data_IF_532928467739
#
_entry.id   IF_532928467739
#
_cell.length_a   1.000
_cell.length_b   1.000
_cell.length_c   1.000
_cell.angle_alpha   90.00
_cell.angle_beta   90.00
_cell.angle_gamma   90.00
#
_symmetry.space_group_name_H-M   'P 1'
#
loop_
_entity.id
_entity.type
_entity.pdbx_description
1 polymer ?
#
# COMPACT_ATOMS: atom_id res chain seq x y z
N UNK A 1 63.30 -16.14 0.53
CA UNK A 1 63.22 -16.68 -0.87
C UNK A 1 62.60 -17.03 -1.42
N UNK A 2 61.72 -16.57 -2.70
CA UNK A 2 59.99 -16.93 -3.20
C UNK A 2 59.96 -18.41 -3.11
N UNK A 3 58.75 -18.98 -2.63
CA UNK A 3 57.72 -20.20 -3.38
C UNK A 3 56.82 -19.89 -3.17
N UNK A 4 55.79 -19.17 -4.82
CA UNK A 4 55.32 -19.99 -5.49
C UNK A 4 54.15 -20.34 -6.22
N UNK A 5 53.58 -20.18 -6.75
CA UNK A 5 52.55 -20.50 -7.59
C UNK A 5 51.24 -22.10 -7.38
N UNK A 6 50.31 -21.79 -6.80
CA UNK A 6 49.00 -22.51 -6.98
C UNK A 6 49.05 -24.15 -6.37
N UNK A 7 48.20 -24.49 -5.87
CA UNK A 7 47.18 -25.61 -6.06
C UNK A 7 45.75 -25.04 -5.22
N UNK A 8 44.92 -24.83 -5.75
CA UNK A 8 43.12 -24.39 -5.81
C UNK A 8 42.53 -25.85 -5.46
N UNK A 9 41.60 -25.88 -3.89
CA UNK A 9 41.10 -27.18 -3.68
C UNK A 9 39.65 -26.68 -4.24
N UNK A 10 39.33 -26.46 -5.67
CA UNK A 10 37.88 -26.30 -5.89
C UNK A 10 37.11 -27.81 -5.04
N UNK A 11 36.42 -27.06 -3.91
CA UNK A 11 35.06 -28.14 -3.58
C UNK A 11 33.70 -27.71 -4.56
N UNK A 12 33.58 -28.94 -5.15
CA UNK A 12 32.39 -28.58 -6.20
C UNK A 12 31.53 -28.66 -5.09
N UNK A 13 30.73 -27.44 -4.94
CA UNK A 13 29.26 -27.09 -4.23
C UNK A 13 28.55 -27.63 -5.60
N UNK A 14 27.19 -28.18 -5.31
CA UNK A 14 26.11 -28.50 -6.40
C UNK A 14 25.19 -27.43 -5.87
N UNK A 15 25.10 -25.92 -7.15
CA UNK A 15 24.16 -25.16 -7.06
C UNK A 15 23.10 -25.26 -7.37
N UNK A 16 22.08 -25.61 -6.87
CA UNK A 16 20.92 -25.92 -7.23
C UNK A 16 20.44 -24.62 -6.75
N UNK A 17 19.67 -23.79 -8.20
CA UNK A 17 19.97 -22.24 -8.14
C UNK A 17 19.06 -21.92 -6.95
N UNK A 18 18.84 -20.55 -6.59
CA UNK A 18 18.12 -19.85 -7.04
C UNK A 18 18.89 -18.13 -7.46
N UNK A 19 19.06 -17.67 -8.91
CA UNK A 19 19.52 -16.42 -9.22
C UNK A 19 19.29 -14.93 -8.18
N UNK A 20 20.64 -14.80 -7.21
CA UNK A 20 20.21 -13.25 -7.30
C UNK A 20 21.43 -13.05 -7.04
N UNK A 21 21.65 -11.61 -8.48
CA UNK A 21 22.71 -11.07 -8.71
C UNK A 21 23.12 -9.47 -8.24
N UNK A 22 23.29 -8.84 -7.36
CA UNK A 22 24.07 -7.39 -6.83
C UNK A 22 22.74 -6.05 -6.74
N UNK A 23 22.70 -5.93 -5.97
CA UNK A 23 22.87 -4.06 -5.87
C UNK A 23 22.73 -2.95 -6.77
N UNK A 24 21.72 -2.78 -6.78
CA UNK A 24 21.49 -1.57 -7.30
C UNK A 24 20.21 -1.04 -6.54
N UNK A 25 20.26 0.46 -6.64
CA UNK A 25 19.16 1.25 -5.83
C UNK A 25 17.84 1.34 -6.00
N UNK A 26 17.29 1.55 -5.28
CA UNK A 26 15.44 1.24 -4.82
C UNK A 26 14.42 0.71 -5.70
N UNK A 27 14.27 -0.74 -5.33
CA UNK A 27 12.41 -0.45 -5.99
C UNK A 27 12.34 -1.67 -5.24
N UNK A 28 11.62 -1.26 -3.86
CA UNK A 28 11.01 -1.95 -3.07
C UNK A 28 9.40 -2.34 -3.53
N UNK A 29 9.28 -2.31 -4.60
CA UNK A 29 7.69 -2.73 -5.39
C UNK A 29 8.29 -3.71 -6.30
N UNK A 30 9.52 -4.25 -6.88
CA UNK A 30 10.23 -5.08 -7.86
C UNK A 30 9.77 -6.38 -7.94
N UNK A 31 9.08 -6.94 -6.76
CA UNK A 31 8.50 -8.20 -6.46
C UNK A 31 7.31 -8.51 -5.96
N UNK A 32 6.64 -9.54 -6.03
CA UNK A 32 5.22 -9.96 -5.75
C UNK A 32 5.16 -9.53 -4.38
N UNK A 33 5.49 -9.95 -3.42
CA UNK A 33 5.86 -9.62 -1.95
C UNK A 33 5.92 -7.96 -1.51
N UNK A 34 6.93 -7.63 -2.14
CA UNK A 34 6.57 -6.18 -2.20
C UNK A 34 5.99 -5.01 -2.58
N UNK A 35 5.50 -5.65 -3.91
CA UNK A 35 3.97 -5.20 -4.05
C UNK A 35 2.74 -5.18 -3.22
N UNK A 36 3.17 -6.50 -2.50
CA UNK A 36 1.63 -6.57 -1.85
C UNK A 36 1.75 -6.02 -0.82
N UNK A 37 2.93 -5.84 0.27
CA UNK A 37 3.37 -4.64 1.05
C UNK A 37 3.33 -3.67 1.10
N UNK A 38 3.29 -2.36 -0.48
CA UNK A 38 3.02 -1.44 -0.67
C UNK A 38 1.61 -1.33 -0.87
N UNK A 39 0.60 -1.96 -1.72
CA UNK A 39 -0.53 -1.97 -1.31
C UNK A 39 -1.33 -1.96 0.02
N UNK A 40 -0.92 -2.57 1.08
CA UNK A 40 -1.09 -2.85 2.18
C UNK A 40 -1.07 -1.21 3.00
N UNK A 41 0.14 -1.01 2.69
CA UNK A 41 0.66 0.19 3.43
C UNK A 41 -0.56 1.85 2.74
N UNK A 42 -0.75 1.82 1.41
CA UNK A 42 -2.05 2.00 0.86
C UNK A 42 -3.04 2.38 1.59
N UNK A 43 -3.55 0.86 1.77
CA UNK A 43 -4.76 0.52 2.38
C UNK A 43 -5.03 1.70 4.12
N UNK A 44 -3.73 1.32 4.62
CA UNK A 44 -3.64 2.41 5.77
C UNK A 44 -3.38 3.63 5.58
N UNK A 45 -3.18 4.03 4.72
CA UNK A 45 -2.94 5.74 4.69
C UNK A 45 -4.22 6.00 4.31
N UNK A 46 -5.24 4.95 3.39
CA UNK A 46 -6.60 5.84 3.65
C UNK A 46 -7.40 5.57 4.43
N UNK A 47 -7.24 4.96 5.52
CA UNK A 47 -7.71 4.39 6.98
C UNK A 47 -7.50 4.94 7.62
N UNK A 48 -6.13 6.37 7.37
CA UNK A 48 -5.87 7.73 8.50
C UNK A 48 -6.31 8.29 8.58
N UNK A 49 -6.31 8.83 10.13
CA UNK A 49 -7.60 10.21 10.58
C UNK A 49 -6.30 11.95 9.67
N UNK A 50 -5.24 11.72 9.64
CA UNK A 50 -4.35 12.22 8.96
C UNK A 50 -4.57 12.70 7.76
N UNK A 51 -4.63 12.00 6.72
CA UNK A 51 -5.02 11.61 5.63
C UNK A 51 -6.59 12.44 5.15
N UNK A 52 -6.94 11.74 5.98
CA UNK A 52 -8.82 11.99 5.54
C UNK A 52 -9.00 13.58 6.39
N UNK A 53 -8.11 14.13 6.93
CA UNK A 53 -8.27 15.50 7.75
C UNK A 53 -7.67 16.60 6.59
N UNK A 54 -6.61 16.22 5.89
CA UNK A 54 -5.73 16.66 5.02
C UNK A 54 -6.51 17.00 3.26
N UNK A 55 -6.94 15.49 3.12
CA UNK A 55 -7.94 15.77 2.16
C UNK A 55 -9.56 16.18 2.57
N UNK A 56 -9.78 16.42 3.46
CA UNK A 56 -11.20 17.33 3.88
C UNK A 56 -10.88 18.49 4.06
N UNK A 57 -9.57 19.09 4.03
CA UNK A 57 -9.20 20.68 4.31
C UNK A 57 -9.47 20.94 2.86
N UNK A 58 -8.15 20.20 1.80
CA UNK A 58 -8.30 20.16 0.78
C UNK A 58 -10.25 20.62 -0.13
N UNK A 59 -10.67 19.95 0.22
CA UNK A 59 -12.19 19.80 -0.54
C UNK A 59 -12.80 20.41 -0.16
N UNK A 60 -12.53 21.18 0.64
CA UNK A 60 -13.27 22.61 1.49
C UNK A 60 -12.61 23.44 1.16
N UNK A 61 -11.74 23.62 0.30
CA UNK A 61 -10.86 24.86 0.08
C UNK A 61 -11.71 24.61 -1.56
N UNK A 62 -11.75 23.34 -2.10
CA UNK A 62 -12.56 23.40 -3.50
C UNK A 62 -13.71 24.12 -3.49
N UNK A 63 -14.13 23.77 -2.41
CA UNK A 63 -16.00 24.08 -1.80
C UNK A 63 -16.21 25.62 -1.91
N UNK A 64 -14.83 26.65 -1.70
CA UNK A 64 -14.91 27.72 -2.01
C UNK A 64 -14.94 28.65 -3.19
N UNK A 65 -14.61 27.77 -3.78
CA UNK A 65 -14.32 28.27 -5.35
C UNK A 65 -15.48 28.04 -6.09
N UNK A 66 -16.67 27.21 -5.63
CA UNK A 66 -17.95 27.89 -6.08
C UNK A 66 -18.75 28.92 -5.70
N UNK A 67 -19.65 29.19 -7.02
CA UNK A 67 -20.41 30.42 -7.15
C UNK A 67 -21.28 30.30 -6.08
N UNK A 68 -21.74 31.48 -5.24
CA UNK A 68 -22.72 31.58 -4.22
C UNK A 68 -22.58 30.67 -2.86
N UNK A 69 -23.05 31.52 -2.08
CA UNK A 69 -22.96 31.09 -0.34
C UNK A 69 -23.94 29.65 0.23
N UNK A 70 -24.74 29.55 -1.32
CA UNK A 70 -25.66 28.37 -1.15
C UNK A 70 -25.35 26.80 -1.39
N UNK A 71 -24.35 26.90 -2.61
CA UNK A 71 -23.60 25.89 -3.54
C UNK A 71 -22.12 25.75 -2.30
N UNK A 72 -21.42 26.71 -1.69
CA UNK A 72 -20.61 26.67 -0.69
C UNK A 72 -21.26 25.63 0.27
N UNK A 73 -22.01 25.85 0.88
CA UNK A 73 -22.19 25.07 2.10
C UNK A 73 -22.53 23.49 2.00
N UNK A 74 -23.58 23.96 0.80
CA UNK A 74 -24.10 22.43 0.38
C UNK A 74 -22.50 21.28 -0.10
N UNK A 75 -21.45 22.03 -0.79
CA UNK A 75 -20.22 21.28 -0.90
C UNK A 75 -19.82 21.12 0.27
N UNK A 76 -19.69 22.06 1.50
CA UNK A 76 -18.91 21.73 2.55
C UNK A 76 -19.57 21.11 3.36
N UNK A 77 -20.92 20.67 3.36
CA UNK A 77 -21.82 19.66 4.19
C UNK A 77 -21.23 18.07 3.27
N UNK A 78 -22.02 18.15 2.02
CA UNK A 78 -21.22 17.09 1.78
C UNK A 78 -20.06 16.53 1.76
N UNK A 79 -19.14 16.89 1.66
CA UNK A 79 -17.81 16.73 2.20
C UNK A 79 -17.47 16.04 3.06
N UNK A 80 -18.00 16.87 4.52
CA UNK A 80 -18.36 16.62 5.82
C UNK A 80 -18.40 15.06 6.45
N UNK A 81 -19.84 15.07 5.45
CA UNK A 81 -20.87 13.94 5.85
C UNK A 81 -20.21 12.80 4.81
N UNK A 82 -19.51 12.56 3.86
CA UNK A 82 -19.53 11.56 2.87
C UNK A 82 -17.83 10.93 3.01
N UNK A 83 -17.00 12.06 3.05
CA UNK A 83 -15.65 11.35 2.59
C UNK A 83 -15.18 10.46 3.24
N UNK A 84 -15.19 10.61 4.88
CA UNK A 84 -15.00 9.55 5.93
C UNK A 84 -15.22 8.17 5.11
N UNK A 85 -16.60 8.08 4.67
CA UNK A 85 -17.02 6.77 4.08
C UNK A 85 -16.96 6.67 3.17
N UNK A 86 -16.37 7.51 2.08
CA UNK A 86 -15.22 7.57 0.84
C UNK A 86 -14.44 6.54 0.83
N UNK A 87 -13.36 7.57 2.03
CA UNK A 87 -12.00 6.89 2.10
C UNK A 87 -12.21 5.28 2.64
N UNK A 88 -13.20 5.17 4.01
CA UNK A 88 -13.19 3.69 3.68
C UNK A 88 -13.30 2.77 3.08
N UNK A 89 -14.08 3.35 2.12
CA UNK A 89 -14.94 2.63 0.81
C UNK A 89 -13.30 2.00 0.04
N UNK A 90 -12.46 2.95 -0.29
CA UNK A 90 -11.49 2.71 -1.43
C UNK A 90 -10.38 1.80 -0.37
N UNK A 91 -10.18 2.12 0.94
CA UNK A 91 -9.28 1.07 1.14
C UNK A 91 -9.77 -0.03 1.22
N UNK A 92 -10.98 -0.55 1.16
CA UNK A 92 -11.63 -2.36 1.00
C UNK A 92 -11.45 -2.34 -0.41
N UNK A 93 -11.68 -1.25 -1.24
CA UNK A 93 -11.40 -1.89 -2.73
C UNK A 93 -10.10 -1.92 -3.28
N UNK A 94 -9.09 -1.74 -2.46
CA UNK A 94 -7.51 -1.79 -2.29
C UNK A 94 -7.49 -3.21 -2.15
N UNK A 95 -6.89 -4.23 -3.26
CA UNK A 95 -6.79 -5.60 -3.10
C UNK A 95 -5.37 -6.00 -3.75
N UNK A 96 -4.42 -6.10 -2.71
CA UNK A 96 -2.97 -6.42 -2.88
C UNK A 96 -2.39 -6.93 -3.87
N UNK A 97 -3.07 -8.54 -3.57
CA UNK A 97 -2.73 -9.71 -4.87
C UNK A 97 -3.07 -8.96 -5.79
N UNK A 98 -4.21 -8.77 -6.14
CA UNK A 98 -5.31 -8.12 -7.63
C UNK A 98 -4.83 -6.85 -8.25
N UNK A 99 -4.55 -6.51 -7.40
CA UNK A 99 -3.39 -5.20 -8.11
C UNK A 99 -1.89 -5.45 -8.26
N UNK A 100 -1.05 -6.11 -7.92
CA UNK A 100 0.14 -6.82 -8.05
C UNK A 100 0.04 -7.55 -9.25
N UNK A 101 -0.80 -8.61 -9.35
CA UNK A 101 -1.21 -9.19 -10.99
C UNK A 101 -1.33 -8.83 -11.37
N UNK A 102 -2.54 -7.39 -11.72
CA UNK A 102 -2.59 -6.44 -12.88
C UNK A 102 -1.34 -5.89 -13.05
N UNK A 103 -0.26 -5.89 -12.43
CA UNK A 103 1.28 -4.93 -12.61
C UNK A 103 2.11 -6.18 -13.09
N UNK A 104 1.68 -7.67 -13.12
CA UNK A 104 2.32 -8.46 -13.56
C UNK A 104 3.15 -9.13 -12.34
N UNK A 105 3.17 -8.19 -11.27
CA UNK A 105 4.26 -9.02 -10.67
C UNK A 105 4.21 -9.88 -9.31
N UNK A 106 2.91 -10.37 -9.23
CA UNK A 106 2.61 -11.42 -8.81
C UNK A 106 1.72 -12.50 -9.79
N UNK A 107 1.85 -14.18 -9.70
CA UNK A 107 1.66 -14.73 -10.43
C UNK A 107 -0.09 -14.68 -10.38
N UNK A 108 -0.96 -15.03 -11.99
CA UNK A 108 -2.43 -14.94 -11.77
C UNK A 108 -2.96 -16.35 -11.31
N UNK A 109 -2.51 -16.66 -10.06
CA UNK A 109 -3.37 -17.73 -9.49
C UNK A 109 -5.18 -17.80 -9.16
N UNK A 110 -5.12 -18.51 -9.68
CA UNK A 110 -6.89 -19.25 -9.96
C UNK A 110 -6.84 -19.53 -8.33
N UNK A 111 -6.13 -19.80 -7.54
CA UNK A 111 -5.88 -20.74 -6.00
C UNK A 111 -6.53 -19.23 -5.27
N UNK A 112 -7.46 -19.54 -4.68
CA UNK A 112 -7.77 -18.73 -3.28
C UNK A 112 -6.90 -18.31 -2.42
N UNK A 113 -5.82 -17.22 -2.77
CA UNK A 113 -5.06 -17.02 -1.48
C UNK A 113 -6.19 -16.15 -0.71
N UNK A 114 -6.32 -17.16 0.79
CA UNK A 114 -7.03 -16.39 1.56
C UNK A 114 -6.57 -14.83 1.87
N UNK A 115 -7.79 -14.04 1.60
CA UNK A 115 -7.47 -12.25 1.80
C UNK A 115 -7.49 -12.89 3.37
N UNK A 116 -6.66 -12.68 3.94
CA UNK A 116 -5.83 -11.99 5.64
C UNK A 116 -7.41 -11.50 5.98
N UNK A 117 -7.94 -11.59 7.14
CA UNK A 117 -8.95 -11.62 7.38
C UNK A 117 -8.67 -10.11 8.11
N UNK A 118 -9.15 -9.24 7.65
CA UNK A 118 -8.87 -7.75 7.88
C UNK A 118 -8.99 -7.32 9.67
N UNK A 119 -8.34 -7.25 10.46
CA UNK A 119 -8.18 -7.19 11.38
C UNK A 119 -8.48 -5.53 11.55
N UNK A 120 -8.23 -4.37 10.07
CA UNK A 120 -7.91 -4.05 10.28
C UNK A 120 -9.59 -2.76 10.59
N UNK A 121 -10.80 -3.57 10.56
CA UNK A 121 -12.06 -3.48 11.21
C UNK A 121 -11.97 -2.87 12.91
N UNK A 122 -11.01 -3.84 13.18
CA UNK A 122 -10.83 -3.33 14.99
C UNK A 122 -10.10 -1.82 14.63
N UNK A 123 -9.04 -1.82 14.11
CA UNK A 123 -8.45 -0.48 14.22
C UNK A 123 -9.25 0.56 14.01
N UNK A 124 -10.26 0.37 12.88
CA UNK A 124 -11.08 0.95 12.67
C UNK A 124 -12.14 1.48 13.67
N UNK A 125 -12.95 0.51 14.46
CA UNK A 125 -13.34 0.53 15.48
C UNK A 125 -12.94 1.17 16.66
N UNK A 126 -11.41 0.95 16.93
CA UNK A 126 -10.60 1.61 18.19
C UNK A 126 -10.49 3.13 17.85
N UNK A 127 -10.50 3.41 16.95
CA UNK A 127 -10.45 4.69 16.60
C UNK A 127 -11.46 5.69 16.51
N UNK A 128 -12.73 5.02 16.53
CA UNK A 128 -14.14 5.63 16.85
C UNK A 128 -14.44 5.99 18.51
N UNK A 129 -13.70 5.08 18.85
CA UNK A 129 -13.71 5.57 20.87
C UNK A 129 -13.09 6.25 21.45
N UNK A 130 -11.64 6.88 20.58
CA UNK A 130 -11.03 7.75 21.68
C UNK A 130 -11.32 9.17 21.64
N UNK A 131 -12.36 9.71 21.24
CA UNK A 131 -13.28 11.09 21.19
C UNK A 131 -14.44 10.84 22.22
N UNK A 132 -14.48 10.49 23.29
CA UNK A 132 -15.65 10.81 24.45
C UNK A 132 -14.79 11.54 25.59
#
# INVERSE_FOLDING_TARGET
MVCGAECIAKTRVKSASPGVGNDDQRNFVADCDGCKEFFKFIRQILASREVRLEVEFMAERMCRLLPGPQLVRRCQRFTRANLNQFLKTLSTLVKPHRFCQSMRLCPRNQTYEPEELDNSELIVYANSNIDH
#
